data_IF_914394565057
#
_entry.id   IF_914394565057
#
_cell.length_a   1.000
_cell.length_b   1.000
_cell.length_c   1.000
_cell.angle_alpha   90.00
_cell.angle_beta   90.00
_cell.angle_gamma   90.00
#
_symmetry.space_group_name_H-M   'P 1'
#
loop_
_entity.id
_entity.type
_entity.pdbx_description
1 polymer ?
#
# COMPACT_ATOMS: atom_id res chain seq x y z
N UNK A 1 -10.18 -12.17 6.80
CA UNK A 1 -9.69 -11.73 5.52
C UNK A 1 -10.31 -10.83 4.64
N UNK A 2 -10.28 -9.41 5.15
CA UNK A 2 -11.01 -8.65 4.34
C UNK A 2 -9.84 -8.22 3.39
N UNK A 3 -10.91 -8.33 1.90
CA UNK A 3 -10.25 -8.38 0.99
C UNK A 3 -9.48 -6.63 0.36
N UNK A 4 -8.17 -6.73 0.60
CA UNK A 4 -8.03 -5.20 0.60
C UNK A 4 -7.44 -4.99 -0.93
N UNK A 5 -8.35 -5.32 -1.63
CA UNK A 5 -8.07 -5.73 -3.49
C UNK A 5 -7.52 -4.22 -4.07
N UNK A 6 -8.20 -3.17 -3.73
CA UNK A 6 -8.25 -2.10 -3.89
C UNK A 6 -7.05 -1.36 -4.13
N UNK A 7 -6.78 -1.87 -2.70
CA UNK A 7 -5.16 -0.71 -2.54
C UNK A 7 -3.72 -1.82 -3.27
N UNK A 8 -4.52 -3.04 -3.19
CA UNK A 8 -3.56 -4.06 -3.56
C UNK A 8 -2.98 -3.66 -5.38
N UNK A 9 -4.06 -3.14 -5.81
CA UNK A 9 -4.23 -3.05 -7.46
C UNK A 9 -4.25 -1.85 -7.85
N UNK A 10 -4.42 -0.72 -6.73
CA UNK A 10 -3.98 0.16 -7.28
C UNK A 10 -2.06 0.38 -6.81
N UNK A 11 -1.75 0.02 -5.84
CA UNK A 11 -0.20 0.01 -5.49
C UNK A 11 0.65 -1.08 -6.73
N UNK A 12 -0.10 -2.25 -7.01
CA UNK A 12 0.84 -2.61 -7.79
C UNK A 12 0.65 -1.90 -9.35
N UNK A 13 -0.42 -1.39 -10.03
CA UNK A 13 -0.79 -0.54 -11.13
C UNK A 13 0.62 0.47 -11.20
N UNK A 14 0.89 1.38 -9.51
CA UNK A 14 2.21 2.21 -9.67
C UNK A 14 3.49 1.68 -9.42
N UNK A 15 3.49 0.56 -8.93
CA UNK A 15 4.64 -0.16 -9.23
C UNK A 15 5.06 -0.54 -10.13
N UNK A 16 4.58 -0.93 -11.38
CA UNK A 16 4.37 -1.09 -12.61
C UNK A 16 4.74 -0.17 -13.53
N UNK A 17 3.94 1.11 -13.74
CA UNK A 17 4.19 2.46 -13.92
C UNK A 17 5.72 2.89 -13.85
N UNK A 18 5.84 2.95 -12.66
CA UNK A 18 7.60 3.56 -11.77
C UNK A 18 8.48 2.56 -12.49
N UNK A 19 8.14 1.28 -12.31
CA UNK A 19 8.94 0.54 -12.83
C UNK A 19 9.35 0.45 -14.18
N UNK A 20 8.39 0.47 -15.35
CA UNK A 20 8.45 0.45 -16.75
C UNK A 20 9.16 2.20 -17.26
N UNK A 21 8.58 3.28 -15.95
CA UNK A 21 9.02 4.32 -16.27
C UNK A 21 10.55 4.50 -15.88
N UNK A 22 11.16 4.09 -15.05
CA UNK A 22 12.74 3.69 -14.91
C UNK A 22 13.22 3.43 -15.82
N UNK A 23 12.44 1.87 -16.02
CA UNK A 23 13.62 1.33 -17.48
C UNK A 23 13.39 2.07 -18.83
N UNK A 24 12.42 2.92 -18.86
CA UNK A 24 12.73 3.62 -20.27
C UNK A 24 13.72 4.94 -19.91
N UNK A 25 13.77 5.47 -18.48
CA UNK A 25 14.57 6.28 -18.39
C UNK A 25 15.98 5.41 -18.56
N UNK A 26 16.37 4.85 -17.83
CA UNK A 26 17.84 3.77 -17.89
C UNK A 26 17.89 3.54 -19.89
N UNK A 27 16.95 3.34 -20.38
CA UNK A 27 16.94 2.83 -21.78
C UNK A 27 17.66 4.09 -22.53
N UNK A 28 16.61 5.22 -22.61
CA UNK A 28 17.12 6.64 -23.07
C UNK A 28 18.65 7.18 -22.33
N UNK A 29 18.87 6.81 -21.69
CA UNK A 29 20.46 7.26 -21.11
C UNK A 29 21.39 6.19 -21.59
N UNK A 30 21.32 5.53 -22.34
CA UNK A 30 22.12 4.28 -23.29
C UNK A 30 22.55 3.02 -21.74
N UNK A 31 22.17 2.91 -20.50
CA UNK A 31 22.55 2.02 -19.48
C UNK A 31 21.71 0.37 -19.63
N UNK A 32 20.60 0.10 -20.37
CA UNK A 32 19.51 -0.88 -19.99
C UNK A 32 20.17 -2.10 -20.72
N UNK A 33 21.20 -2.01 -21.38
CA UNK A 33 21.67 -3.27 -22.18
C UNK A 33 22.87 -3.83 -20.53
N UNK A 34 23.41 -2.68 -20.06
CA UNK A 34 24.09 -3.29 -18.87
C UNK A 34 23.55 -3.67 -18.25
N UNK A 35 22.15 -2.86 -17.73
CA UNK A 35 21.63 -3.24 -16.44
C UNK A 35 20.68 -4.71 -16.49
N UNK A 36 20.01 -4.47 -17.84
CA UNK A 36 18.87 -5.68 -17.84
C UNK A 36 19.62 -7.15 -19.19
N UNK A 37 20.90 -6.45 -19.82
CA UNK A 37 21.47 -7.90 -21.03
C UNK A 37 20.31 -6.96 -21.90
N UNK A 38 21.48 -7.73 -22.95
CA UNK A 38 20.50 -7.24 -24.36
C UNK A 38 19.59 -7.95 -25.03
N UNK A 39 18.89 -8.75 -24.03
CA UNK A 39 17.39 -9.62 -24.99
C UNK A 39 16.43 -8.24 -23.84
N UNK A 40 16.56 -7.65 -23.09
CA UNK A 40 15.44 -6.49 -22.44
C UNK A 40 15.76 -5.33 -23.36
N UNK A 41 17.04 -4.90 -23.63
CA UNK A 41 17.38 -3.67 -24.37
C UNK A 41 16.89 -3.72 -25.69
N UNK A 42 16.97 -5.14 -25.96
CA UNK A 42 16.33 -5.11 -28.02
C UNK A 42 14.95 -5.20 -27.85
N UNK A 43 13.88 -5.57 -26.78
CA UNK A 43 12.70 -5.46 -26.59
C UNK A 43 12.25 -3.81 -26.01
N UNK A 44 13.08 -2.97 -25.59
CA UNK A 44 13.01 -2.08 -25.19
C UNK A 44 12.96 -0.54 -26.39
N UNK A 45 13.85 -1.44 -27.34
CA UNK A 45 13.94 -0.40 -28.68
C UNK A 45 12.96 -0.70 -29.68
N UNK A 46 11.99 -1.47 -29.59
CA UNK A 46 10.99 -2.01 -30.05
C UNK A 46 9.57 -1.40 -29.86
N UNK A 47 9.73 -0.53 -28.78
CA UNK A 47 8.09 -0.28 -27.87
C UNK A 47 8.25 1.23 -28.44
N UNK A 48 9.54 1.82 -29.85
CA UNK A 48 8.94 3.65 -30.26
C UNK A 48 8.50 4.64 -29.31
N UNK A 49 9.09 4.85 -28.53
CA UNK A 49 9.12 6.00 -27.40
C UNK A 49 9.14 7.08 -28.01
N UNK A 50 8.73 7.71 -27.52
CA UNK A 50 8.70 9.56 -27.80
C UNK A 50 10.05 9.53 -26.93
N UNK A 51 11.00 10.32 -27.53
CA UNK A 51 12.44 10.93 -26.45
C UNK A 51 11.97 12.14 -25.22
N UNK A 52 12.20 11.93 -24.27
CA UNK A 52 11.71 12.62 -23.01
C UNK A 52 12.48 13.98 -23.14
N UNK A 53 13.72 13.89 -24.44
CA UNK A 53 14.34 15.25 -24.61
C UNK A 53 15.45 15.63 -23.18
N UNK A 54 15.17 15.07 -22.19
CA UNK A 54 16.21 15.50 -21.08
C UNK A 54 17.57 14.86 -21.08
N UNK A 55 18.49 15.65 -20.78
CA UNK A 55 19.94 15.34 -20.31
C UNK A 55 20.04 14.29 -19.39
N UNK A 56 21.11 13.21 -20.08
CA UNK A 56 21.83 12.08 -19.53
C UNK A 56 21.96 12.58 -18.16
N UNK A 57 22.36 12.76 -17.42
CA UNK A 57 22.41 12.97 -15.94
C UNK A 57 20.91 13.09 -15.20
N UNK A 58 20.30 14.17 -15.68
CA UNK A 58 18.99 13.91 -15.42
C UNK A 58 18.11 13.00 -15.46
N UNK A 59 18.09 11.75 -16.15
CA UNK A 59 17.46 10.64 -16.83
C UNK A 59 18.11 9.32 -15.73
N UNK A 60 19.28 9.55 -15.33
CA UNK A 60 20.05 8.68 -14.01
C UNK A 60 19.26 9.11 -12.66
N UNK A 61 19.12 10.52 -12.43
CA UNK A 61 17.93 10.84 -11.53
C UNK A 61 16.73 10.93 -11.66
N UNK A 62 16.13 10.46 -12.22
CA UNK A 62 15.00 10.16 -12.79
C UNK A 62 14.43 8.70 -12.68
N UNK A 63 15.55 7.74 -13.07
CA UNK A 63 15.47 6.55 -13.33
C UNK A 63 15.79 6.17 -11.47
N UNK A 64 16.60 6.72 -10.85
CA UNK A 64 16.70 6.50 -9.11
C UNK A 64 15.48 6.80 -8.55
N UNK A 65 14.92 7.76 -8.59
CA UNK A 65 13.90 7.97 -8.34
C UNK A 65 12.55 6.99 -8.45
N UNK A 66 12.31 7.02 -9.69
CA UNK A 66 11.34 5.82 -10.05
C UNK A 66 11.35 4.61 -9.09
N UNK A 67 12.74 3.62 -9.52
CA UNK A 67 12.93 2.80 -9.24
C UNK A 67 13.12 2.36 -7.70
N UNK A 68 13.49 3.92 -6.45
CA UNK A 68 12.90 3.80 -5.55
C UNK A 68 11.32 4.02 -5.09
N UNK A 69 10.56 4.54 -6.06
CA UNK A 69 9.20 4.66 -5.62
C UNK A 69 8.64 3.38 -6.13
N UNK A 70 9.20 3.00 -7.04
CA UNK A 70 8.50 1.10 -7.52
C UNK A 70 8.65 0.36 -6.17
N UNK A 71 9.97 0.35 -5.56
CA UNK A 71 10.28 -0.56 -4.48
C UNK A 71 9.46 0.43 -3.42
N UNK A 72 8.84 1.05 -3.04
CA UNK A 72 8.00 1.71 -1.96
C UNK A 72 6.70 0.91 -2.40
N UNK A 73 6.44 1.07 -3.43
CA UNK A 73 4.64 0.61 -3.68
C UNK A 73 4.74 -0.93 -3.78
N UNK A 74 5.94 -1.58 -4.11
CA UNK A 74 5.74 -3.03 -3.74
C UNK A 74 5.61 -3.73 -1.93
N UNK A 75 6.22 -2.72 -2.15
CA UNK A 75 6.86 -2.62 -0.29
C UNK A 75 5.20 -2.75 0.47
N UNK A 76 4.81 -1.63 0.17
CA UNK A 76 3.32 -1.10 0.66
C UNK A 76 1.84 -1.96 0.19
N UNK A 77 2.16 -3.12 -1.29
CA UNK A 77 1.38 -3.74 -1.12
C UNK A 77 1.69 -4.86 -0.56
N UNK A 78 2.89 -5.26 -0.53
CA UNK A 78 3.19 -6.54 0.31
C UNK A 78 2.76 -6.27 2.17
N UNK A 79 2.89 -5.23 2.06
CA UNK A 79 2.82 -4.85 4.18
C UNK A 79 0.99 -4.61 3.77
N UNK A 80 0.33 -3.87 2.87
CA UNK A 80 -0.77 -4.26 3.28
C UNK A 80 -1.73 -4.93 2.82
N UNK A 81 -1.10 -6.05 1.99
CA UNK A 81 -1.90 -7.62 1.89
C UNK A 81 -1.42 -8.31 2.98
N UNK A 82 -0.96 -7.82 4.09
CA UNK A 82 -0.34 -8.85 4.93
C UNK A 82 0.72 -10.34 4.45
N UNK A 83 1.25 -9.91 3.30
CA UNK A 83 2.42 -11.00 3.22
C UNK A 83 3.64 -10.83 3.49
N UNK A 84 4.04 -9.46 4.13
CA UNK A 84 4.95 -9.55 4.73
C UNK A 84 5.06 -9.42 6.57
N UNK A 85 5.51 -10.01 7.45
CA UNK A 85 5.58 -9.55 9.06
C UNK A 85 6.15 -8.08 9.33
N UNK A 86 5.49 -7.25 8.38
CA UNK A 86 5.71 -5.78 9.08
C UNK A 86 4.81 -5.09 10.51
N UNK A 87 4.88 -4.71 11.41
CA UNK A 87 4.40 -4.40 12.44
C UNK A 87 2.96 -3.77 11.77
N UNK A 88 1.48 -4.40 11.68
CA UNK A 88 0.45 -4.13 10.84
C UNK A 88 -0.07 -2.22 11.18
N UNK A 89 0.45 -1.80 12.03
CA UNK A 89 0.45 -0.57 12.41
C UNK A 89 1.37 0.35 11.55
N UNK A 90 1.76 0.11 11.01
CA UNK A 90 2.97 0.93 9.74
C UNK A 90 2.42 0.71 8.09
N UNK A 91 1.84 0.02 7.82
CA UNK A 91 1.78 -0.22 6.38
C UNK A 91 0.87 0.74 5.50
N UNK A 92 -0.12 1.02 6.22
CA UNK A 92 -1.12 2.00 5.40
C UNK A 92 -0.72 3.70 5.59
N UNK A 93 -0.14 3.62 7.01
CA UNK A 93 0.75 5.08 6.89
C UNK A 93 1.88 5.09 5.84
N UNK A 94 2.78 4.39 5.65
CA UNK A 94 3.77 3.82 4.23
C UNK A 94 3.09 4.17 2.95
N UNK A 95 2.51 3.66 2.86
CA UNK A 95 1.19 3.92 1.71
C UNK A 95 0.87 4.94 1.60
N UNK A 96 0.39 5.76 2.52
CA UNK A 96 -0.04 6.92 2.23
C UNK A 96 1.06 8.05 1.59
N UNK A 97 2.29 7.67 2.41
CA UNK A 97 3.27 8.40 2.11
C UNK A 97 4.27 8.41 0.43
N UNK A 98 3.77 6.79 0.57
CA UNK A 98 4.35 6.40 -1.12
C UNK A 98 3.42 7.25 -1.99
N UNK A 99 1.86 7.56 -1.89
CA UNK A 99 1.13 8.26 -2.91
C UNK A 99 1.76 9.87 -2.37
N UNK A 100 1.99 10.23 -1.75
CA UNK A 100 2.38 11.62 -1.35
C UNK A 100 3.25 11.98 -2.11
N UNK A 101 5.01 10.68 -2.05
CA UNK A 101 6.12 11.27 -2.95
C UNK A 101 5.54 11.26 -4.41
N UNK A 102 4.69 10.22 -4.91
CA UNK A 102 4.44 9.82 -5.98
C UNK A 102 3.50 11.52 -6.55
N UNK A 103 2.62 12.19 -5.44
CA UNK A 103 2.00 13.07 -6.36
C UNK A 103 3.12 14.40 -6.12
N UNK A 104 4.06 14.50 -4.92
CA UNK A 104 5.26 15.50 -4.83
C UNK A 104 5.86 15.28 -5.92
N UNK A 105 6.15 13.81 -6.45
CA UNK A 105 7.48 13.65 -7.81
C UNK A 105 6.42 14.50 -9.35
N UNK A 106 4.98 14.39 -9.59
CA UNK A 106 4.17 14.95 -10.53
C UNK A 106 4.33 16.08 -10.55
N UNK A 107 3.89 16.75 -9.40
CA UNK A 107 4.07 18.43 -8.98
C UNK A 107 5.33 18.77 -9.38
N UNK A 108 6.31 18.33 -8.92
CA UNK A 108 7.75 19.01 -9.17
C UNK A 108 7.84 18.90 -10.13
N UNK A 109 7.78 17.93 -11.60
CA UNK A 109 8.07 17.88 -12.55
C UNK A 109 7.53 18.88 -13.32
N UNK A 110 6.11 18.92 -13.24
CA UNK A 110 5.09 19.79 -14.03
C UNK A 110 5.12 21.39 -13.75
N UNK A 111 5.69 21.71 -12.42
CA UNK A 111 6.26 23.09 -12.13
C UNK A 111 7.26 23.67 -12.42
N UNK A 112 8.35 22.45 -12.33
CA UNK A 112 9.87 23.33 -13.01
C UNK A 112 9.64 23.00 -14.37
N UNK A 113 8.06 22.88 -14.84
CA UNK A 113 8.45 22.66 -16.45
C UNK A 113 9.24 21.70 -17.61
N UNK A 114 9.55 20.82 -16.17
CA UNK A 114 10.37 19.61 -17.33
C UNK A 114 10.18 18.85 -17.82
N UNK A 115 11.03 18.38 -19.18
CA UNK A 115 10.31 17.66 -20.77
C UNK A 115 9.45 16.14 -19.64
N UNK A 116 10.23 15.63 -18.82
CA UNK A 116 10.24 14.41 -17.90
C UNK A 116 9.20 14.16 -17.36
N UNK A 117 8.07 15.43 -17.77
CA UNK A 117 6.95 15.37 -17.31
C UNK A 117 6.36 14.85 -18.06
N UNK A 118 6.52 14.51 -19.55
CA UNK A 118 5.70 13.66 -20.79
C UNK A 118 5.84 12.62 -20.31
N UNK A 119 6.81 11.66 -19.44
CA UNK A 119 6.45 10.42 -18.48
C UNK A 119 4.89 10.40 -17.80
N UNK A 120 4.01 11.04 -17.84
CA UNK A 120 2.48 11.08 -17.02
C UNK A 120 1.85 10.75 -18.09
N UNK A 121 2.01 11.31 -19.28
CA UNK A 121 0.86 12.08 -20.83
C UNK A 121 0.67 12.90 -20.39
N UNK A 122 0.30 13.32 -21.11
CA UNK A 122 -0.85 14.84 -21.96
C UNK A 122 -2.22 14.77 -20.63
N UNK A 123 -1.65 16.13 -19.92
CA UNK A 123 -3.15 16.98 -19.22
C UNK A 123 -3.30 16.04 -17.40
N UNK A 124 -4.47 16.26 -17.19
CA UNK A 124 -4.45 16.04 -15.86
C UNK A 124 -4.50 14.62 -15.24
N UNK A 125 -4.55 13.78 -16.33
CA UNK A 125 -4.90 12.19 -15.84
C UNK A 125 -4.51 11.26 -14.87
N UNK A 126 -2.93 12.19 -14.39
CA UNK A 126 -2.18 11.57 -13.45
C UNK A 126 -2.55 12.05 -12.72
N UNK A 127 -2.88 13.13 -12.29
CA UNK A 127 -3.61 13.84 -10.54
C UNK A 127 -4.80 12.76 -10.16
N UNK A 128 -5.80 12.38 -11.76
CA UNK A 128 -7.09 11.61 -11.46
C UNK A 128 -6.67 10.36 -10.72
N UNK A 129 -5.54 9.71 -11.68
CA UNK A 129 -5.11 8.56 -10.74
C UNK A 129 -4.18 8.50 -9.69
N UNK A 130 -3.68 8.88 -9.50
CA UNK A 130 -3.25 9.38 -8.07
C UNK A 130 -4.22 9.65 -6.63
N UNK A 131 -5.30 10.33 -6.99
CA UNK A 131 -6.13 10.59 -6.34
C UNK A 131 -7.18 9.44 -6.11
N UNK A 132 -7.41 8.56 -7.48
CA UNK A 132 -8.04 7.77 -7.21
C UNK A 132 -7.21 6.11 -6.72
N UNK A 133 -5.85 6.34 -6.27
CA UNK A 133 -5.17 5.14 -5.67
C UNK A 133 -4.83 5.84 -4.23
N UNK A 134 -5.39 6.82 -3.99
CA UNK A 134 -6.09 7.01 -2.56
C UNK A 134 -7.26 6.94 -1.95
N UNK A 135 -8.29 7.25 -2.60
CA UNK A 135 -9.53 6.72 -2.59
C UNK A 135 -9.18 5.31 -2.32
N UNK A 136 -8.85 4.41 -3.11
CA UNK A 136 -8.44 2.61 -2.73
C UNK A 136 -8.19 2.22 -1.79
N UNK A 137 -6.62 3.16 -1.20
CA UNK A 137 -6.72 3.02 -0.33
C UNK A 137 -7.65 3.41 0.93
N UNK A 138 -8.43 4.57 0.94
CA UNK A 138 -9.21 5.01 2.13
C UNK A 138 -10.53 3.99 2.37
N UNK A 139 -10.84 3.58 1.01
CA UNK A 139 -12.12 2.68 0.35
C UNK A 139 -12.07 1.74 1.43
N UNK A 140 -10.25 0.89 1.32
CA UNK A 140 -10.07 -0.37 2.11
C UNK A 140 -9.52 -0.17 3.32
N UNK A 141 -9.14 0.83 3.87
CA UNK A 141 -9.53 1.07 5.59
C UNK A 141 -10.55 1.28 5.48
N UNK A 142 -11.42 1.90 5.44
CA UNK A 142 -13.22 2.22 5.87
C UNK A 142 -13.76 0.87 5.89
N UNK A 143 -13.28 0.18 5.11
CA UNK A 143 -14.16 -1.34 5.16
C UNK A 143 -13.33 -2.11 5.97
N UNK A 144 -12.29 -2.38 5.88
CA UNK A 144 -11.29 -3.02 6.87
C UNK A 144 -11.87 -2.23 8.71
N UNK A 145 -11.75 -1.07 8.85
CA UNK A 145 -12.24 -0.46 10.12
C UNK A 145 -13.48 -0.91 10.99
N UNK A 146 -14.79 -0.72 9.25
CA UNK A 146 -15.66 -0.86 10.08
C UNK A 146 -16.11 -3.31 10.38
N UNK A 147 -14.95 -3.69 9.94
CA UNK A 147 -14.93 -5.60 10.56
C UNK A 147 -14.36 -5.50 11.60
N UNK A 148 -13.68 -4.51 12.24
CA UNK A 148 -12.89 -5.44 13.12
C UNK A 148 -13.51 -4.88 14.70
N UNK A 149 -14.20 -3.31 14.56
CA UNK A 149 -14.84 -2.55 15.52
C UNK A 149 -15.86 -3.85 16.17
N UNK A 150 -16.86 -3.83 15.22
CA UNK A 150 -17.89 -5.09 15.97
C UNK A 150 -17.44 -6.13 16.66
N UNK A 151 -16.41 -6.90 15.95
CA UNK A 151 -15.83 -7.84 16.18
C UNK A 151 -15.28 -8.08 17.99
N UNK A 152 -14.49 -6.69 17.84
CA UNK A 152 -13.68 -6.59 19.24
C UNK A 152 -14.58 -6.23 20.21
N UNK A 153 -15.69 -5.27 19.91
CA UNK A 153 -16.57 -5.06 20.89
C UNK A 153 -17.33 -6.44 21.33
N UNK A 154 -18.37 -7.13 20.16
CA UNK A 154 -19.15 -8.24 20.21
C UNK A 154 -17.92 -9.95 21.45
N UNK A 155 -16.61 -9.64 21.18
CA UNK A 155 -15.87 -10.39 22.01
C UNK A 155 -15.56 -10.02 23.89
N UNK A 156 -15.59 -8.43 23.57
CA UNK A 156 -15.46 -7.77 24.40
C UNK A 156 -17.21 -8.06 25.76
N UNK A 157 -18.58 -8.04 24.69
CA UNK A 157 -19.65 -8.24 25.87
C UNK A 157 -19.91 -9.69 25.86
N UNK A 158 -19.19 -10.70 25.64
CA UNK A 158 -19.53 -11.96 25.33
C UNK A 158 -18.41 -12.36 26.56
N UNK A 159 -17.04 -11.90 26.62
CA UNK A 159 -16.15 -12.46 27.73
C UNK A 159 -17.01 -11.67 29.19
N UNK A 160 -18.04 -10.36 28.82
CA UNK A 160 -18.49 -9.83 29.98
C UNK A 160 -19.53 -10.76 30.12
N UNK A 161 -20.53 -11.15 30.10
CA UNK A 161 -21.14 -12.31 29.87
C UNK A 161 -20.80 -13.71 30.50
N UNK A 162 -19.47 -14.29 29.81
CA UNK A 162 -19.15 -15.43 30.50
C UNK A 162 -18.74 -15.06 32.09
N UNK A 163 -17.74 -13.98 32.52
CA UNK A 163 -17.62 -13.87 33.36
C UNK A 163 -18.78 -13.40 34.32
N UNK A 164 -19.80 -12.78 34.36
CA UNK A 164 -21.04 -12.62 34.84
C UNK A 164 -21.66 -14.38 35.20
N UNK A 165 -21.70 -15.22 34.05
CA UNK A 165 -22.30 -16.24 34.11
C UNK A 165 -21.48 -16.98 35.35
N UNK A 166 -19.93 -16.91 35.05
CA UNK A 166 -19.13 -17.74 35.82
C UNK A 166 -19.54 -17.16 37.80
N UNK A 167 -19.70 -15.98 37.61
CA UNK A 167 -19.52 -15.30 39.18
C UNK A 167 -21.11 -15.60 39.31
N UNK A 168 -22.37 -16.24 38.82
CA UNK A 168 -23.32 -16.21 39.37
C UNK A 168 -23.14 -17.54 39.84
N UNK A 169 -22.82 -18.93 38.75
CA UNK A 169 -22.56 -20.06 39.18
C UNK A 169 -22.10 -19.88 40.61
N UNK A 170 -20.66 -19.23 40.83
CA UNK A 170 -20.15 -19.50 42.26
C UNK A 170 -20.51 -18.70 43.37
N UNK A 171 -21.74 -18.19 42.85
CA UNK A 171 -22.38 -17.29 43.99
C UNK A 171 -23.49 -18.43 44.36
N UNK A 172 -24.00 -19.16 43.62
CA UNK A 172 -25.27 -20.58 43.55
C UNK A 172 -24.93 -21.35 44.57
N UNK A 173 -23.28 -21.68 43.89
CA UNK A 173 -22.87 -22.91 44.61
C UNK A 173 -22.22 -22.38 46.50
N UNK A 174 -22.40 -21.32 46.73
CA UNK A 174 -21.51 -20.80 47.95
C UNK A 174 -23.43 -20.64 48.96
N UNK A 175 -24.44 -20.86 48.24
CA UNK A 175 -25.61 -20.38 49.08
C UNK A 175 -26.15 -22.23 49.14
N UNK A 176 -25.85 -22.61 48.08
CA UNK A 176 -26.35 -24.27 48.46
C UNK A 176 -25.26 -24.68 49.31
N UNK A 177 -24.28 -25.00 49.54
CA UNK A 177 -23.13 -25.28 50.26
C UNK A 177 -23.36 -24.77 51.74
N UNK A 178 -23.90 -23.67 52.30
CA UNK A 178 -24.16 -23.29 53.39
C UNK A 178 -25.22 -23.93 54.04
N UNK A 179 -26.12 -24.33 53.19
CA UNK A 179 -27.80 -25.12 53.78
C UNK A 179 -27.07 -26.95 54.56
N UNK A 180 -25.93 -26.91 54.21
CA UNK A 180 -25.87 -28.77 54.35
C UNK A 180 -24.88 -28.67 55.91
N UNK A 181 -24.55 -27.52 56.49
CA UNK A 181 -23.71 -28.22 57.89
C UNK A 181 -24.47 -27.66 59.12
N UNK A 182 -25.85 -27.42 59.12
CA UNK A 182 -26.52 -26.41 60.14
C UNK A 182 -27.26 -27.59 60.58
N UNK A 183 -27.51 -29.14 60.14
CA UNK A 183 -27.57 -30.47 60.95
C UNK A 183 -26.99 -31.01 62.24
N UNK A 184 -26.63 -30.38 63.17
CA UNK A 184 -25.76 -31.80 64.47
C UNK A 184 -26.68 -31.22 65.59
#
# INVERSE_FOLDING_TARGET
MTNRIASLLALSAWAGFCGVSATRCLHEAGLSAWVFGSTIDGLLDRAEWISLGVSHGTLLGLAAMLAAMAIGCVYAALAVGHLVTAPDRNAEPFAGAVFAALFGFYAALGLSGSPAFALFGAGPLATLFIALGLAALLFDHLIADTGDEDDIAFDRIMRHIEDANRSAIAERERRFGDHSDDSR
#
